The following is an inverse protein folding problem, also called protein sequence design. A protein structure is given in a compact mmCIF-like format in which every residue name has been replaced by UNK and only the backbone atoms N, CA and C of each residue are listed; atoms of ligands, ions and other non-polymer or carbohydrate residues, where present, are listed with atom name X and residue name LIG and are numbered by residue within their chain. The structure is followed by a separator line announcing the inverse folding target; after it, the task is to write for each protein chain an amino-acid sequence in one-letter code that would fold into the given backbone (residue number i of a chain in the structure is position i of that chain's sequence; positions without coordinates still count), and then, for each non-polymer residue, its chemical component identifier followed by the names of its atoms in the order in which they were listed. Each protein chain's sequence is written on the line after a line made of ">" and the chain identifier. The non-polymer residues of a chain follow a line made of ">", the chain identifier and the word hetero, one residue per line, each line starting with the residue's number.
data_IF_011642009138
#
_entry.id   IF_011642009138
#
_cell.length_a   1.000
_cell.length_b   1.000
_cell.length_c   1.000
_cell.angle_alpha   90.00
_cell.angle_beta   90.00
_cell.angle_gamma   90.00
#
_symmetry.space_group_name_H-M   'P 1'
#
loop_
_entity.id
_entity.type
_entity.pdbx_description
1 polymer ?
#
# COMPACT_ATOMS: atom_id res chain seq x y z
N UNK A 1 1.16 2.11 20.91
CA UNK A 1 0.60 3.12 20.12
C UNK A 1 0.49 2.29 18.65
N UNK A 2 -0.82 2.37 18.23
CA UNK A 2 -1.24 1.25 16.67
C UNK A 2 -0.85 2.79 15.58
N UNK A 3 -1.09 3.90 15.87
CA UNK A 3 -0.18 4.60 14.49
C UNK A 3 0.98 4.78 14.48
N UNK A 4 1.79 4.26 15.17
CA UNK A 4 3.66 4.60 15.58
C UNK A 4 3.89 2.94 14.87
N UNK A 5 3.19 1.48 15.12
CA UNK A 5 3.22 0.32 14.13
C UNK A 5 2.95 0.43 13.15
N UNK A 6 2.07 1.00 12.37
CA UNK A 6 1.73 1.29 11.06
C UNK A 6 2.91 2.11 10.50
N UNK A 7 3.02 3.45 11.39
CA UNK A 7 3.99 3.64 10.48
C UNK A 7 5.51 3.26 10.34
N UNK A 8 5.84 2.37 11.30
CA UNK A 8 7.08 1.28 11.15
C UNK A 8 6.61 0.30 10.50
N UNK A 9 5.39 0.28 10.03
CA UNK A 9 5.46 -1.24 8.89
C UNK A 9 5.02 -0.29 7.49
N UNK A 10 4.69 1.07 7.46
CA UNK A 10 4.92 1.41 5.97
C UNK A 10 6.40 1.19 5.77
N UNK A 11 7.19 2.18 6.40
CA UNK A 11 8.48 2.22 6.66
C UNK A 11 9.32 0.96 5.99
N UNK A 12 8.91 -0.12 7.14
CA UNK A 12 9.64 -1.41 6.23
C UNK A 12 8.87 -1.86 4.63
N UNK A 13 7.75 -1.82 4.57
CA UNK A 13 7.09 -1.75 3.39
C UNK A 13 8.10 -1.31 2.42
N UNK A 14 7.88 0.43 2.41
CA UNK A 14 8.93 1.17 1.10
C UNK A 14 10.43 0.84 1.11
N UNK A 15 11.07 0.19 1.91
CA UNK A 15 12.32 -0.24 2.03
C UNK A 15 12.14 -1.20 1.01
N UNK A 16 11.30 -2.43 1.04
CA UNK A 16 10.86 -3.78 0.18
C UNK A 16 10.61 -3.30 -0.84
N UNK A 17 9.13 -2.97 -1.08
CA UNK A 17 9.13 -2.16 -2.33
C UNK A 17 8.22 -0.97 -2.47
N UNK A 18 8.44 -0.02 -2.91
CA UNK A 18 8.30 1.21 -2.80
C UNK A 18 6.88 1.56 -3.35
N UNK A 19 6.66 0.58 -4.76
CA UNK A 19 5.01 0.66 -5.38
C UNK A 19 4.02 0.25 -4.84
N UNK A 20 4.31 -0.96 -3.78
CA UNK A 20 3.06 -1.27 -2.62
C UNK A 20 3.01 0.04 -1.88
N UNK A 21 4.13 0.70 -1.34
CA UNK A 21 3.79 1.70 -0.17
C UNK A 21 2.70 2.80 -0.46
N UNK A 22 3.31 3.33 -2.07
CA UNK A 22 2.59 4.31 -3.13
C UNK A 22 1.48 3.84 -3.03
N UNK A 23 0.76 2.56 -3.49
CA UNK A 23 0.01 2.00 -3.64
C UNK A 23 -1.40 2.72 -2.37
N UNK A 24 -0.95 2.03 -1.24
CA UNK A 24 -1.35 2.73 -0.03
C UNK A 24 -1.69 3.56 0.36
N UNK A 25 -0.16 4.73 -0.25
CA UNK A 25 -0.81 5.97 0.08
C UNK A 25 -2.06 6.93 -1.00
N UNK A 26 -1.91 6.36 -2.42
CA UNK A 26 -3.08 6.54 -3.08
C UNK A 26 -4.50 6.01 -2.44
N UNK A 27 -4.72 4.96 -2.36
CA UNK A 27 -5.83 4.46 -2.19
C UNK A 27 -6.49 4.15 -0.48
N UNK A 28 -5.37 4.43 0.37
CA UNK A 28 -6.10 4.87 1.95
C UNK A 28 -5.75 5.83 2.30
N UNK A 29 -4.70 6.74 1.95
CA UNK A 29 -4.48 7.85 2.86
C UNK A 29 -5.31 9.22 1.98
N UNK A 30 -4.50 8.95 0.80
CA UNK A 30 -5.24 9.78 -0.21
C UNK A 30 -6.83 9.60 -0.91
N UNK A 31 -7.26 7.94 -0.48
CA UNK A 31 -8.79 7.91 -0.70
C UNK A 31 -8.82 7.90 -2.57
N UNK A 32 -7.68 7.83 -3.23
CA UNK A 32 -7.93 7.82 -5.06
C UNK A 32 -8.79 6.27 -5.43
N UNK A 33 -9.42 6.57 -6.45
CA UNK A 33 -9.78 5.11 -7.11
C UNK A 33 -8.68 4.40 -7.43
N UNK A 34 -9.14 3.37 -8.07
CA UNK A 34 -8.03 2.83 -9.14
C UNK A 34 -7.68 2.83 -9.76
N UNK A 35 -8.01 3.78 -10.92
CA UNK A 35 -7.97 4.30 -12.21
C UNK A 35 -6.91 5.34 -11.85
N UNK A 36 -7.68 6.29 -10.81
CA UNK A 36 -6.52 7.14 -10.23
C UNK A 36 -5.37 7.19 -9.77
N UNK A 37 -5.28 5.85 -8.87
CA UNK A 37 -4.36 5.33 -8.50
C UNK A 37 -3.49 4.90 -9.91
N UNK A 38 -3.99 4.35 -10.79
CA UNK A 38 -3.21 3.82 -11.94
C UNK A 38 -2.50 5.19 -13.09
N UNK A 39 -3.22 5.78 -12.75
CA UNK A 39 -2.50 7.32 -13.53
C UNK A 39 -1.51 7.62 -12.55
N UNK A 40 -1.58 8.06 -11.35
CA UNK A 40 -1.00 8.55 -10.33
C UNK A 40 0.61 7.73 -10.72
N UNK A 41 0.42 6.85 -10.92
CA UNK A 41 1.58 5.45 -10.65
C UNK A 41 2.19 4.87 -11.87
N UNK A 42 1.54 5.64 -12.77
CA UNK A 42 2.07 5.18 -14.48
C UNK A 42 1.97 4.07 -14.92
N UNK A 43 1.03 2.72 -14.20
CA UNK A 43 0.69 1.77 -14.38
C UNK A 43 -0.73 1.17 -14.44
N UNK A 44 -0.83 -0.02 -14.98
CA UNK A 44 -2.42 -0.15 -15.34
C UNK A 44 -2.75 -0.88 -14.13
N UNK A 45 -4.58 -0.57 -14.06
CA UNK A 45 -5.42 -0.80 -13.45
C UNK A 45 -5.06 -2.42 -12.52
N UNK A 46 -4.85 -3.25 -13.22
CA UNK A 46 -4.70 -4.52 -12.78
C UNK A 46 -3.37 -4.71 -11.77
N UNK A 47 -2.87 -4.01 -12.17
CA UNK A 47 -1.06 -3.82 -11.78
C UNK A 47 -1.49 -3.25 -10.51
N UNK A 48 -2.05 -2.34 -10.23
CA UNK A 48 -2.99 -1.03 -9.00
C UNK A 48 -3.49 -2.68 -8.27
N UNK A 49 -4.39 -3.15 -8.81
CA UNK A 49 -5.14 -4.29 -7.92
C UNK A 49 -4.21 -5.32 -7.27
N UNK A 50 -3.43 -6.06 -8.12
CA UNK A 50 -2.75 -6.69 -7.66
C UNK A 50 -1.47 -6.41 -6.60
N UNK A 51 -1.19 -4.60 -6.95
CA UNK A 51 -0.06 -4.58 -5.76
C UNK A 51 -0.98 -4.14 -4.64
N UNK A 52 -2.04 -3.73 -4.63
CA UNK A 52 -2.99 -3.02 -3.35
C UNK A 52 -3.21 -4.60 -2.40
N UNK A 53 -3.56 -5.70 -3.20
CA UNK A 53 -3.73 -7.15 -2.59
C UNK A 53 -2.71 -7.60 -1.93
N UNK A 54 -1.25 -7.18 -2.65
CA UNK A 54 0.44 -7.49 -1.43
C UNK A 54 0.13 -6.99 -0.71
N UNK A 55 0.29 -5.73 -0.74
CA UNK A 55 0.35 -4.51 0.34
C UNK A 55 -0.53 -4.85 1.41
N UNK A 56 -1.80 -5.05 1.32
CA UNK A 56 -2.65 -5.11 2.33
C UNK A 56 -2.28 -6.40 3.04
N UNK A 57 -1.47 -8.05 2.43
CA UNK A 57 -1.34 -9.03 2.69
C UNK A 57 -0.27 -8.72 4.08
N UNK A 58 0.90 -8.23 3.47
CA UNK A 58 1.99 -7.45 3.97
C UNK A 58 1.78 -7.01 5.24
N UNK A 59 0.75 -5.77 4.93
CA UNK A 59 0.82 -5.16 6.47
C UNK A 59 -0.33 -5.90 7.37
N UNK A 60 -1.01 -6.79 6.94
CA UNK A 60 -1.79 -7.65 7.67
C UNK A 60 -0.86 -8.71 8.67
N UNK A 61 0.44 -9.11 7.64
CA UNK A 61 1.21 -9.95 8.43
C UNK A 61 2.73 -9.02 9.39
N UNK A 62 2.61 -7.96 9.06
CA UNK A 62 3.48 -7.12 9.76
C UNK A 62 2.88 -6.54 11.29
N UNK A 63 1.53 -6.42 10.94
CA UNK A 63 1.10 -6.01 12.37
C UNK A 63 0.19 -7.00 13.26
N UNK A 64 0.66 -8.52 12.87
CA UNK A 64 0.02 -9.44 13.90
C UNK A 64 -1.36 -9.84 13.45
N UNK A 65 -2.29 -9.11 12.48
CA UNK A 65 -3.38 -9.35 12.31
C UNK A 65 -4.05 -10.60 11.82
N UNK A 66 -2.95 -11.62 11.85
CA UNK A 66 -3.12 -13.42 11.01
C UNK A 66 -4.09 -13.87 12.06
#
# INVERSE_FOLDING_TARGET
>A
ELIVEIDDALTKLSRLNERLTRVVECRFFAGLSVEETAAALDVTTRTVGRDWIKARAWLHTALGMT
#
